data_IF_354301015976
#
_entry.id   IF_354301015976
#
_cell.length_a   1.000
_cell.length_b   1.000
_cell.length_c   1.000
_cell.angle_alpha   90.00
_cell.angle_beta   90.00
_cell.angle_gamma   90.00
#
_symmetry.space_group_name_H-M   'P 1'
#
loop_
_entity.id
_entity.type
_entity.pdbx_description
1 polymer ?
#
# COMPACT_ATOMS: atom_id res chain seq x y z
N UNK A 1 -10.47 -16.05 -20.63
CA UNK A 1 -11.70 -15.64 -19.98
C UNK A 1 -11.27 -15.61 -18.02
N UNK A 2 -11.63 -16.45 -17.26
CA UNK A 2 -11.05 -16.92 -16.18
C UNK A 2 -9.48 -16.44 -15.34
N UNK A 3 -8.50 -17.14 -16.59
CA UNK A 3 -7.45 -17.52 -16.33
C UNK A 3 -6.61 -15.87 -16.37
N UNK A 4 -7.03 -15.66 -17.47
CA UNK A 4 -6.66 -14.50 -17.82
C UNK A 4 -7.06 -13.08 -17.13
N UNK A 5 -8.46 -12.91 -16.45
CA UNK A 5 -8.69 -12.49 -15.20
C UNK A 5 -7.70 -12.35 -13.77
N UNK A 6 -7.93 -13.65 -14.02
CA UNK A 6 -6.65 -13.82 -12.54
C UNK A 6 -5.71 -13.51 -12.67
N UNK A 7 -4.85 -13.65 -13.74
CA UNK A 7 -3.73 -13.30 -14.20
C UNK A 7 -3.69 -11.84 -13.74
N UNK A 8 -4.56 -11.38 -14.54
CA UNK A 8 -4.39 -9.57 -13.95
C UNK A 8 -4.77 -9.10 -13.19
N UNK A 9 -5.79 -9.97 -12.03
CA UNK A 9 -6.02 -9.42 -10.92
C UNK A 9 -4.39 -9.51 -10.23
N UNK A 10 -3.96 -10.77 -10.16
CA UNK A 10 -2.60 -11.06 -9.71
C UNK A 10 -1.47 -9.68 -9.98
N UNK A 11 -1.43 -9.57 -10.85
CA UNK A 11 -0.51 -8.80 -11.25
C UNK A 11 -0.74 -6.96 -10.61
N UNK A 12 -2.03 -6.93 -10.48
CA UNK A 12 -2.34 -5.89 -9.72
C UNK A 12 -2.41 -5.88 -8.71
N UNK A 13 -2.38 -7.00 -7.44
CA UNK A 13 -2.10 -7.47 -6.37
C UNK A 13 -0.55 -7.25 -6.40
N UNK A 14 0.16 -8.18 -6.71
CA UNK A 14 1.75 -7.35 -7.32
C UNK A 14 1.98 -6.52 -7.27
N UNK A 15 1.53 -5.33 -8.17
CA UNK A 15 1.87 -4.13 -7.77
C UNK A 15 1.30 -3.28 -6.25
N UNK A 16 0.18 -3.63 -5.84
CA UNK A 16 -0.03 -3.00 -4.73
C UNK A 16 0.78 -3.13 -3.38
N UNK A 17 1.20 -4.52 -3.57
CA UNK A 17 1.60 -4.73 -2.37
C UNK A 17 3.56 -4.48 -2.54
N UNK A 18 3.95 -4.55 -3.51
CA UNK A 18 5.30 -4.19 -3.56
C UNK A 18 5.58 -3.06 -2.86
N UNK A 19 7.23 -3.57 -1.89
CA UNK A 19 7.92 -4.43 -2.06
C UNK A 19 7.42 -5.69 -1.28
N UNK A 20 6.20 -5.91 -0.67
CA UNK A 20 5.84 -7.16 0.42
C UNK A 20 5.96 -8.46 -0.76
N UNK A 21 6.40 -9.41 -0.22
CA UNK A 21 6.21 -10.66 -0.61
C UNK A 21 4.91 -11.23 -0.65
N UNK A 22 4.43 -11.94 -1.63
CA UNK A 22 2.97 -12.84 -2.01
C UNK A 22 3.23 -13.99 -2.09
N UNK A 23 2.39 -14.77 -1.19
CA UNK A 23 2.30 -16.45 -1.49
C UNK A 23 1.34 -16.62 -2.02
N UNK A 24 1.14 -17.55 -3.24
CA UNK A 24 0.20 -17.98 -4.21
C UNK A 24 0.24 -19.50 -3.75
N UNK A 25 -1.59 -20.04 -3.21
CA UNK A 25 -1.98 -21.08 -2.57
C UNK A 25 -2.49 -21.36 -3.65
N UNK A 26 -2.69 -22.88 -4.37
CA UNK A 26 -3.27 -23.45 -5.46
C UNK A 26 -5.05 -23.88 -4.36
N UNK A 27 -5.69 -24.03 -5.72
CA UNK A 27 -6.99 -23.61 -5.62
C UNK A 27 -6.96 -25.55 -4.96
N UNK A 28 -7.56 -24.86 -3.60
CA UNK A 28 -7.82 -27.00 -2.69
C UNK A 28 -8.66 -27.74 -3.53
N UNK A 29 -8.82 -29.16 -3.20
CA UNK A 29 -9.99 -30.41 -3.82
C UNK A 29 -10.72 -29.70 -2.60
N UNK A 30 -10.77 -29.48 -1.42
CA UNK A 30 -11.89 -29.67 -0.08
C UNK A 30 -11.55 -28.50 0.74
N UNK A 31 -12.27 -28.22 1.33
CA UNK A 31 -12.48 -27.17 2.45
C UNK A 31 -11.31 -27.04 3.28
N UNK A 32 -10.37 -25.84 3.54
CA UNK A 32 -9.67 -25.98 4.83
C UNK A 32 -10.04 -26.07 6.24
N UNK A 33 -10.30 -27.22 6.68
CA UNK A 33 -10.96 -27.68 8.06
C UNK A 33 -10.03 -28.13 8.32
N UNK A 34 -9.96 -28.35 10.09
CA UNK A 34 -9.35 -29.09 10.93
C UNK A 34 -8.25 -29.21 10.49
N UNK A 35 -6.76 -29.89 11.26
CA UNK A 35 -5.35 -29.58 11.42
C UNK A 35 -4.77 -30.08 9.92
N UNK A 36 -5.58 -31.26 9.08
CA UNK A 36 -4.73 -32.29 8.17
C UNK A 36 -4.88 -31.24 7.28
N UNK A 37 -5.91 -30.53 7.30
CA UNK A 37 -6.17 -29.50 5.73
C UNK A 37 -5.28 -28.24 6.29
N UNK A 38 -5.25 -27.64 7.62
CA UNK A 38 -4.29 -26.41 7.74
C UNK A 38 -2.88 -26.78 7.38
N UNK A 39 -2.60 -27.98 7.60
CA UNK A 39 -1.03 -28.62 7.19
C UNK A 39 -0.90 -28.53 5.98
N UNK A 40 -1.83 -28.92 4.77
CA UNK A 40 -1.27 -29.06 4.00
C UNK A 40 -1.67 -27.67 3.32
N UNK A 41 -2.10 -26.65 3.38
CA UNK A 41 -2.13 -25.38 3.18
C UNK A 41 -0.79 -24.63 3.61
N UNK A 42 -0.64 -24.98 5.04
CA UNK A 42 1.13 -24.55 5.68
C UNK A 42 1.91 -24.56 4.55
N UNK A 43 2.42 -26.11 3.96
CA UNK A 43 3.19 -26.69 3.26
C UNK A 43 2.86 -26.19 1.78
N UNK A 44 1.58 -25.88 1.42
CA UNK A 44 1.23 -24.66 0.00
C UNK A 44 1.52 -23.38 -0.23
N UNK A 45 1.78 -22.53 1.11
CA UNK A 45 2.14 -21.09 1.49
C UNK A 45 3.57 -21.01 1.58
N UNK A 46 4.13 -22.52 2.46
CA UNK A 46 5.56 -21.63 3.59
C UNK A 46 6.71 -22.94 2.67
N UNK A 47 5.72 -24.29 2.40
CA UNK A 47 6.54 -25.19 2.06
C UNK A 47 7.85 -25.20 3.32
N UNK A 48 9.05 -25.50 2.79
CA UNK A 48 10.27 -26.04 3.93
C UNK A 48 10.69 -24.50 4.95
N UNK A 49 9.98 -22.79 4.34
CA UNK A 49 10.40 -21.81 4.94
C UNK A 49 9.47 -21.44 6.41
N UNK A 50 10.24 -21.37 7.36
CA UNK A 50 9.60 -21.02 8.71
C UNK A 50 9.20 -20.12 8.82
N UNK A 51 7.52 -20.23 9.01
CA UNK A 51 6.46 -19.27 9.70
C UNK A 51 6.68 -17.88 10.12
N UNK A 52 7.43 -17.97 11.22
CA UNK A 52 8.42 -17.10 12.35
C UNK A 52 9.07 -16.11 12.11
N UNK A 53 9.33 -16.37 10.57
CA UNK A 53 10.85 -15.06 10.02
C UNK A 53 9.96 -13.80 9.63
N UNK A 54 11.03 -13.15 9.33
CA UNK A 54 10.41 -11.73 8.71
C UNK A 54 10.74 -11.94 7.27
N UNK A 55 9.72 -12.35 6.75
CA UNK A 55 9.77 -11.99 4.85
C UNK A 55 9.47 -11.21 4.73
N UNK A 56 9.76 -9.37 5.13
CA UNK A 56 9.89 -8.41 4.35
C UNK A 56 10.59 -7.54 5.61
N UNK A 57 11.59 -6.56 5.25
CA UNK A 57 12.29 -5.74 5.84
C UNK A 57 12.29 -4.55 4.92
N UNK A 58 11.42 -3.29 5.37
CA UNK A 58 11.90 -2.18 4.42
C UNK A 58 10.54 -0.83 4.53
N UNK A 59 11.30 0.58 4.31
CA UNK A 59 9.78 1.18 4.70
C UNK A 59 8.90 1.72 3.67
N UNK A 60 7.91 1.31 4.08
CA UNK A 60 6.49 0.81 2.83
C UNK A 60 6.23 2.87 2.77
N UNK A 61 6.33 3.05 3.75
CA UNK A 61 6.26 4.94 3.65
C UNK A 61 6.93 5.32 4.59
N UNK A 62 7.84 6.87 4.25
CA UNK A 62 8.91 7.62 4.88
C UNK A 62 8.20 8.62 5.44
N UNK A 63 8.34 9.71 6.57
CA UNK A 63 7.91 10.69 6.42
C UNK A 63 9.26 11.73 7.19
N UNK A 64 9.26 12.70 6.37
CA UNK A 64 10.39 13.51 6.86
C UNK A 64 10.21 15.19 6.72
N UNK A 65 10.57 15.73 7.79
CA UNK A 65 9.96 16.97 8.16
C UNK A 65 11.22 18.12 8.09
N UNK A 66 10.70 18.98 7.11
CA UNK A 66 11.19 20.01 6.50
C UNK A 66 10.87 21.26 7.14
N UNK A 67 11.80 22.22 7.29
CA UNK A 67 10.99 23.21 7.94
C UNK A 67 9.67 23.60 8.85
N UNK A 68 8.86 24.09 7.84
CA UNK A 68 7.47 24.48 7.64
C UNK A 68 6.62 23.58 7.16
N UNK A 69 7.53 21.58 6.78
CA UNK A 69 5.98 20.55 6.00
C UNK A 69 6.50 19.92 7.00
N UNK A 70 6.10 18.20 6.10
CA UNK A 70 6.23 17.09 6.32
C UNK A 70 6.40 16.60 4.95
N UNK A 71 6.79 16.09 4.76
CA UNK A 71 6.93 14.88 3.50
C UNK A 71 6.85 13.76 3.72
N UNK A 72 5.43 13.04 3.20
CA UNK A 72 4.93 11.94 3.28
C UNK A 72 5.59 10.87 1.98
N UNK A 73 6.43 10.20 1.75
CA UNK A 73 6.67 9.25 0.84
C UNK A 73 5.65 8.27 0.69
N UNK A 74 5.64 7.64 -0.70
CA UNK A 74 4.94 6.43 -0.69
C UNK A 74 5.39 5.43 -1.85
N UNK A 75 5.75 4.30 -2.02
CA UNK A 75 6.53 3.62 -2.45
C UNK A 75 4.70 3.30 -3.36
N UNK A 76 4.86 3.85 -5.01
CA UNK A 76 3.38 3.52 -5.71
C UNK A 76 3.79 2.49 -7.16
N UNK A 77 3.82 1.61 -7.58
CA UNK A 77 4.10 0.46 -8.54
C UNK A 77 3.47 0.77 -10.29
N UNK A 78 3.43 2.18 -9.90
CA UNK A 78 3.31 2.68 -11.25
C UNK A 78 4.52 3.36 -11.87
N UNK A 79 5.06 3.15 -12.75
CA UNK A 79 5.84 4.33 -13.92
C UNK A 79 5.25 4.78 -15.02
N UNK A 80 4.75 5.97 -14.69
CA UNK A 80 4.27 6.93 -15.73
C UNK A 80 4.08 8.37 -15.07
N UNK A 81 3.94 9.08 -15.94
CA UNK A 81 3.41 10.73 -15.42
C UNK A 81 1.53 10.71 -15.70
N UNK A 82 1.24 9.60 -14.77
CA UNK A 82 -0.37 9.85 -14.64
C UNK A 82 -0.90 11.12 -13.90
N UNK A 83 -2.58 11.17 -14.11
CA UNK A 83 -3.03 12.39 -13.19
C UNK A 83 -3.02 11.44 -11.99
N UNK A 84 -2.34 12.09 -11.01
CA UNK A 84 -2.93 12.03 -9.82
C UNK A 84 -3.73 12.32 -9.09
N UNK A 85 -4.60 12.15 -8.76
CA UNK A 85 -5.74 13.21 -7.23
C UNK A 85 -5.81 12.79 -5.78
N UNK A 86 -5.82 13.09 -5.38
CA UNK A 86 -5.63 13.08 -3.59
C UNK A 86 -6.62 13.61 -2.88
N UNK A 87 -7.86 13.09 -2.23
CA UNK A 87 -8.49 13.50 -1.80
C UNK A 87 -8.28 12.93 -0.06
N UNK A 88 -8.58 13.91 0.49
CA UNK A 88 -7.97 13.79 2.48
C UNK A 88 -9.44 13.87 3.13
N UNK A 89 -10.13 12.98 3.98
CA UNK A 89 -10.60 12.76 4.41
C UNK A 89 -11.10 12.72 6.12
N UNK A 90 -10.61 13.52 6.72
CA UNK A 90 -10.02 13.39 8.37
C UNK A 90 -9.27 12.73 8.40
N UNK A 91 -9.05 11.82 9.12
CA UNK A 91 -7.76 11.00 9.52
C UNK A 91 -7.09 10.11 8.12
N UNK A 92 -7.39 10.21 7.23
CA UNK A 92 -7.64 9.54 5.85
C UNK A 92 -6.82 10.31 4.29
N UNK A 93 -6.46 9.78 3.83
CA UNK A 93 -5.83 10.23 2.52
C UNK A 93 -6.32 9.27 1.55
N UNK A 94 -7.11 9.34 0.69
CA UNK A 94 -7.44 8.05 -0.54
C UNK A 94 -6.10 8.81 -1.81
N UNK A 95 -5.77 8.05 -2.29
CA UNK A 95 -4.78 8.91 -3.73
C UNK A 95 -5.16 7.40 -4.51
N UNK A 96 -5.60 8.52 -5.68
CA UNK A 96 -6.00 7.36 -7.38
C UNK A 96 -4.79 8.32 -8.40
N UNK A 97 -4.47 6.92 -8.62
CA UNK A 97 -3.54 6.84 -9.99
C UNK A 97 -3.98 6.13 -11.03
N UNK A 98 -4.74 6.61 -12.38
CA UNK A 98 -5.32 5.84 -13.32
C UNK A 98 -6.42 4.90 -12.65
N UNK A 99 -6.69 3.72 -13.04
CA UNK A 99 -6.91 2.82 -12.12
C UNK A 99 -6.28 2.24 -10.80
N UNK A 100 -5.65 2.63 -10.05
CA UNK A 100 -5.25 2.46 -8.99
C UNK A 100 -6.11 3.35 -7.61
N UNK A 101 -6.39 2.50 -6.82
CA UNK A 101 -6.66 3.82 -5.50
C UNK A 101 -5.89 3.12 -4.32
N UNK A 102 -5.59 3.94 -3.80
CA UNK A 102 -4.66 3.19 -2.02
C UNK A 102 -5.46 3.98 -1.30
N UNK A 103 -6.28 4.06 -0.45
CA UNK A 103 -6.57 4.17 0.98
C UNK A 103 -5.40 4.31 2.11
N UNK A 104 -4.63 5.53 2.86
CA UNK A 104 -3.55 5.77 4.02
C UNK A 104 -4.31 6.27 4.43
N UNK A 105 -4.03 5.68 6.16
CA UNK A 105 -4.52 6.61 7.22
C UNK A 105 -3.07 7.46 7.81
N UNK A 106 -3.56 8.35 7.55
CA UNK A 106 -2.35 9.46 7.84
C UNK A 106 -1.92 9.29 9.44
N UNK A 107 -0.75 8.62 9.91
CA UNK A 107 0.10 9.16 11.03
C UNK A 107 0.30 10.19 11.54
N UNK A 108 0.16 10.11 12.90
CA UNK A 108 -0.24 11.27 13.26
C UNK A 108 0.28 12.29 13.49
N UNK A 109 1.80 12.69 12.94
CA UNK A 109 2.58 13.75 12.77
C UNK A 109 1.79 14.33 11.46
N UNK A 110 1.03 14.25 10.94
CA UNK A 110 0.10 14.37 9.36
C UNK A 110 -1.06 14.94 9.91
N UNK A 111 -1.97 14.48 10.70
CA UNK A 111 -3.17 14.73 11.19
C UNK A 111 -3.52 15.97 11.07
N UNK A 112 -4.94 16.67 10.76
CA UNK A 112 -5.28 17.81 10.35
C UNK A 112 -4.60 18.58 9.91
N UNK A 113 -3.32 18.25 9.21
CA UNK A 113 -2.64 19.11 8.22
C UNK A 113 -3.18 19.18 6.87
N UNK A 114 -3.32 20.47 6.01
CA UNK A 114 -3.39 20.19 4.44
C UNK A 114 -2.12 19.64 3.46
N UNK A 115 -2.87 19.22 2.44
CA UNK A 115 -1.80 18.95 1.59
C UNK A 115 -1.60 20.05 0.49
N UNK A 116 -0.70 20.62 0.43
CA UNK A 116 0.14 21.44 -0.53
C UNK A 116 0.19 21.39 -1.85
N UNK A 117 1.15 20.10 -1.89
CA UNK A 117 1.82 19.68 -3.00
C UNK A 117 1.91 18.05 -3.01
N UNK A 118 2.03 17.15 -4.33
CA UNK A 118 2.20 16.22 -4.86
C UNK A 118 2.75 16.05 -5.97
N UNK A 119 3.87 15.13 -6.16
CA UNK A 119 4.57 14.60 -7.07
C UNK A 119 4.91 13.15 -6.83
N UNK A 120 4.87 12.67 -8.17
CA UNK A 120 5.56 11.31 -8.47
C UNK A 120 6.93 11.25 -9.22
N UNK A 121 7.94 10.92 -8.47
CA UNK A 121 9.36 10.89 -9.36
C UNK A 121 9.77 9.52 -8.78
N UNK A 122 10.74 8.84 -9.63
CA UNK A 122 11.16 7.33 -9.51
C UNK A 122 10.84 6.38 -8.81
N UNK A 123 9.10 6.05 -9.16
CA UNK A 123 7.77 5.25 -8.53
C UNK A 123 7.72 5.88 -7.15
N UNK A 124 7.74 6.90 -6.27
CA UNK A 124 7.72 7.32 -5.02
C UNK A 124 6.86 8.86 -5.25
N UNK A 125 5.48 8.35 -4.21
CA UNK A 125 4.84 9.78 -4.53
C UNK A 125 5.07 10.39 -3.15
N UNK A 126 5.17 11.41 -3.43
CA UNK A 126 5.94 12.72 -1.93
C UNK A 126 4.89 13.67 -2.02
N UNK A 127 4.40 13.40 -1.05
CA UNK A 127 2.84 14.40 -0.70
C UNK A 127 3.31 15.41 0.13
N UNK A 128 3.62 16.84 -0.05
CA UNK A 128 4.15 17.84 0.95
C UNK A 128 2.68 18.20 2.18
N UNK A 129 2.60 18.37 2.87
CA UNK A 129 1.78 18.46 3.98
C UNK A 129 2.49 20.05 4.88
N UNK A 130 1.49 21.35 4.69
CA UNK A 130 1.72 22.44 5.11
C UNK A 130 1.77 22.44 6.61
N UNK A 131 2.50 23.06 7.47
CA UNK A 131 2.59 22.70 9.28
C UNK A 131 1.86 24.50 9.78
N UNK A 132 0.76 24.28 8.88
CA UNK A 132 -0.40 25.52 9.32
C UNK A 132 -1.46 24.90 9.88
N UNK A 133 -1.47 25.75 11.60
CA UNK A 133 -2.40 25.15 12.42
C UNK A 133 -3.71 25.48 11.30
N UNK A 134 -4.75 24.39 11.38
CA UNK A 134 -6.19 24.38 10.68
C UNK A 134 -6.68 25.46 11.91
N UNK A 135 -6.53 26.40 11.64
CA UNK A 135 -7.40 27.79 12.66
C UNK A 135 -8.97 27.16 11.88
N UNK A 136 -9.60 26.50 12.84
CA UNK A 136 -10.91 26.76 12.74
C UNK A 136 -11.44 27.47 12.29
N UNK A 137 -12.06 27.78 10.91
CA UNK A 137 -13.15 28.85 10.68
C UNK A 137 -14.70 28.37 10.32
N UNK A 138 -15.02 29.34 11.70
CA UNK A 138 -16.88 29.38 12.13
C UNK A 138 -17.61 28.14 11.55
#
# INVERSE_FOLDING_TARGET
AWKDSQRKHHRLISQCFAPLPISDVPLMEQEVVGIPMLKAMAEAVYGGDDPTTIFFQGQVQDIQKEDKHYILTLALPFSSKEKISLMQSGDELAIQVANFRRNVILPRALRGLAVSEAKLEEGKLKIKFHQGRTGGSK
#
